data_IF_226589419618
#
_entry.id   IF_226589419618
#
_cell.length_a   1.000
_cell.length_b   1.000
_cell.length_c   1.000
_cell.angle_alpha   90.00
_cell.angle_beta   90.00
_cell.angle_gamma   90.00
#
_symmetry.space_group_name_H-M   'P 1'
#
loop_
_entity.id
_entity.type
_entity.pdbx_description
1 polymer ?
#
# COMPACT_ATOMS: atom_id res chain seq x y z
N UNK A 1 -25.38 15.74 -2.29
CA UNK A 1 -24.68 14.94 -1.42
C UNK A 1 -24.32 15.08 -0.17
N UNK A 2 -24.73 14.12 0.63
CA UNK A 2 -23.78 14.14 2.33
C UNK A 2 -22.41 14.07 1.92
N UNK A 3 -21.65 14.63 2.72
CA UNK A 3 -20.08 14.54 2.76
C UNK A 3 -19.96 13.12 3.88
N UNK A 4 -19.36 12.13 3.13
CA UNK A 4 -18.79 10.96 3.98
C UNK A 4 -17.74 11.23 5.11
N UNK A 5 -16.90 12.14 4.51
CA UNK A 5 -15.67 12.32 5.46
C UNK A 5 -15.60 13.49 6.01
N UNK A 6 -14.54 13.69 6.99
CA UNK A 6 -14.43 15.74 7.90
C UNK A 6 -13.44 15.88 7.24
N UNK A 7 -11.95 14.82 7.43
CA UNK A 7 -10.48 14.92 6.80
C UNK A 7 -10.42 14.34 5.89
N UNK A 8 -9.60 14.49 5.04
CA UNK A 8 -8.59 13.56 4.38
C UNK A 8 -7.25 13.54 4.48
N UNK A 9 -6.34 12.26 4.32
CA UNK A 9 -5.08 12.29 5.01
C UNK A 9 -4.27 11.66 3.98
N UNK A 10 -3.63 11.74 3.01
CA UNK A 10 -2.80 11.32 2.26
C UNK A 10 -1.56 10.91 1.92
N UNK A 11 -0.75 9.26 1.88
CA UNK A 11 0.37 9.35 2.09
C UNK A 11 0.90 8.80 0.63
N UNK A 12 1.78 9.78 0.34
CA UNK A 12 2.90 9.46 -1.13
C UNK A 12 3.94 8.58 -0.09
N UNK A 13 3.80 7.29 -0.10
CA UNK A 13 4.78 6.40 0.73
C UNK A 13 6.13 5.97 -0.24
N UNK A 14 7.29 5.76 0.42
CA UNK A 14 8.53 5.84 -0.25
C UNK A 14 9.37 4.38 0.69
N UNK A 15 9.94 3.73 -0.72
CA UNK A 15 11.04 2.26 -0.39
C UNK A 15 12.06 2.52 -0.36
N UNK A 16 12.61 4.06 -0.26
CA UNK A 16 13.85 4.20 0.20
C UNK A 16 14.24 3.60 1.29
N UNK A 17 15.53 3.00 1.38
CA UNK A 17 16.71 2.33 2.15
C UNK A 17 17.38 2.88 3.19
N UNK A 18 17.05 4.49 2.98
CA UNK A 18 18.03 5.50 3.72
C UNK A 18 17.27 6.54 4.35
N UNK A 19 17.18 7.03 5.51
CA UNK A 19 16.44 8.52 6.00
C UNK A 19 16.37 9.35 4.55
N UNK A 20 15.61 10.07 4.45
CA UNK A 20 15.50 10.72 3.03
C UNK A 20 14.16 12.41 3.13
N UNK A 21 14.57 13.52 2.95
CA UNK A 21 13.38 13.96 3.19
C UNK A 21 13.63 14.77 1.58
N UNK A 22 12.51 16.02 1.10
CA UNK A 22 12.38 16.26 0.01
C UNK A 22 12.19 15.46 -1.25
N UNK A 23 12.82 15.28 -2.45
CA UNK A 23 12.22 14.58 -3.58
C UNK A 23 12.43 13.13 -3.01
N UNK A 24 11.24 12.63 -3.62
CA UNK A 24 11.23 10.97 -3.57
C UNK A 24 11.51 10.06 -1.94
N UNK A 25 10.84 11.64 -1.16
CA UNK A 25 10.55 10.73 0.29
C UNK A 25 9.58 10.62 0.46
N UNK A 26 9.31 10.91 1.58
CA UNK A 26 7.71 10.13 2.23
C UNK A 26 7.13 11.52 2.94
N UNK A 27 5.72 11.62 2.08
CA UNK A 27 4.98 13.28 2.36
C UNK A 27 3.81 12.59 2.85
N UNK A 28 2.94 13.64 3.77
CA UNK A 28 1.73 13.51 4.54
C UNK A 28 0.81 14.56 4.16
N UNK A 29 0.23 14.63 3.32
CA UNK A 29 -0.80 15.67 2.86
C UNK A 29 -2.07 15.55 3.39
N UNK A 30 -2.53 16.60 4.45
CA UNK A 30 -3.85 16.66 5.33
C UNK A 30 -4.99 17.84 4.47
N UNK A 31 -5.88 17.57 4.01
CA UNK A 31 -6.81 18.39 3.58
C UNK A 31 -7.96 18.14 4.84
N UNK A 32 -8.74 19.45 5.16
CA UNK A 32 -9.91 19.75 6.41
C UNK A 32 -10.77 20.94 5.98
N UNK A 33 -11.56 20.86 6.38
CA UNK A 33 -12.37 21.89 6.58
C UNK A 33 -12.43 22.63 8.11
N UNK A 34 -12.23 23.95 8.38
CA UNK A 34 -12.28 24.77 9.22
C UNK A 34 -13.75 24.75 9.35
N UNK A 35 -13.76 25.36 10.96
CA UNK A 35 -15.38 25.96 11.73
C UNK A 35 -16.04 26.91 10.87
N UNK A 36 -15.24 27.45 9.57
CA UNK A 36 -16.27 28.54 8.77
C UNK A 36 -16.30 27.62 7.42
N UNK A 37 -15.64 26.33 7.34
CA UNK A 37 -16.08 25.52 6.20
C UNK A 37 -15.43 25.91 4.91
N UNK A 38 -14.14 26.80 5.26
CA UNK A 38 -12.84 26.61 4.65
C UNK A 38 -12.27 25.42 4.47
N UNK A 39 -11.07 25.53 3.20
CA UNK A 39 -10.75 24.37 3.03
C UNK A 39 -9.11 25.03 3.78
N UNK A 40 -8.25 23.82 4.43
CA UNK A 40 -7.17 24.01 4.87
C UNK A 40 -6.53 22.64 4.39
N UNK A 41 -5.74 22.94 4.25
CA UNK A 41 -4.31 21.92 3.42
C UNK A 41 -3.22 22.14 4.55
N UNK A 42 -2.20 20.89 4.99
CA UNK A 42 -0.88 21.30 5.42
C UNK A 42 -0.53 19.67 4.40
N UNK A 43 0.74 19.96 4.57
CA UNK A 43 2.05 19.10 4.43
C UNK A 43 3.26 18.81 4.75
N UNK A 44 3.44 17.31 5.07
CA UNK A 44 4.59 16.59 6.26
C UNK A 44 5.63 16.00 5.43
N UNK A 45 6.91 16.52 5.44
CA UNK A 45 7.92 15.52 4.72
C UNK A 45 8.78 14.94 6.07
N UNK A 46 8.82 13.89 6.21
CA UNK A 46 9.04 12.92 7.20
C UNK A 46 10.47 12.23 6.81
N UNK A 47 11.53 12.45 7.48
CA UNK A 47 12.84 11.54 6.68
C UNK A 47 12.38 9.67 6.75
N UNK A 48 11.81 9.17 7.30
CA UNK A 48 11.73 7.48 7.75
C UNK A 48 10.01 7.39 7.90
N UNK A 49 10.15 5.86 7.12
CA UNK A 49 8.43 5.40 7.68
C UNK A 49 8.08 5.71 8.67
N UNK A 50 8.89 4.98 9.73
CA UNK A 50 8.91 5.27 11.50
C UNK A 50 8.23 6.57 12.24
N UNK A 51 8.70 7.71 11.18
CA UNK A 51 7.99 8.87 11.78
C UNK A 51 6.78 9.22 10.92
N UNK A 52 6.78 8.48 9.57
CA UNK A 52 5.23 8.29 8.86
C UNK A 52 4.16 7.77 9.62
N UNK A 53 4.54 7.27 10.16
CA UNK A 53 3.71 5.65 10.57
C UNK A 53 3.24 6.62 11.88
N UNK A 54 4.10 7.32 12.86
CA UNK A 54 3.97 8.36 14.43
C UNK A 54 3.01 8.98 13.74
N UNK A 55 3.56 10.10 12.94
CA UNK A 55 2.27 10.98 12.08
C UNK A 55 1.12 10.71 11.75
N UNK A 56 1.13 9.47 11.40
CA UNK A 56 -0.14 9.65 10.94
C UNK A 56 -1.56 8.84 12.14
N UNK A 57 -0.86 8.25 13.14
CA UNK A 57 -1.35 7.65 14.21
C UNK A 57 -1.94 8.86 14.89
N UNK A 58 -0.95 9.56 14.88
CA UNK A 58 -1.31 11.01 15.84
C UNK A 58 -1.86 11.73 15.13
N UNK A 59 -2.09 11.93 13.85
CA UNK A 59 -3.10 12.81 13.06
C UNK A 59 -4.44 12.04 13.16
N UNK A 60 -4.79 10.77 13.52
CA UNK A 60 -5.75 10.06 13.07
C UNK A 60 -6.59 9.62 14.97
N UNK A 61 -5.69 9.80 15.89
CA UNK A 61 -5.95 10.25 17.33
C UNK A 61 -6.60 11.42 17.47
N UNK A 62 -6.44 12.79 16.82
CA UNK A 62 -6.74 14.17 17.09
C UNK A 62 -7.84 13.90 16.23
N UNK A 63 -7.77 13.28 14.98
CA UNK A 63 -9.45 14.01 14.23
C UNK A 63 -10.41 12.63 15.06
N UNK A 64 -9.83 11.79 15.68
CA UNK A 64 -10.86 10.56 16.42
C UNK A 64 -11.58 11.47 17.43
N UNK A 65 -9.97 12.22 18.45
CA UNK A 65 -11.05 12.96 19.61
C UNK A 65 -11.94 14.07 19.24
N UNK A 66 -11.77 15.02 17.83
CA UNK A 66 -13.02 15.52 17.77
C UNK A 66 -14.30 15.24 16.60
N UNK A 67 -14.38 13.42 16.94
CA UNK A 67 -15.12 12.88 15.99
C UNK A 67 -15.16 12.55 14.57
N UNK A 68 -13.92 13.37 14.22
CA UNK A 68 -13.85 13.37 12.76
C UNK A 68 -14.02 11.98 12.07
N UNK A 69 -14.58 11.99 10.93
CA UNK A 69 -14.37 10.72 9.86
C UNK A 69 -13.32 11.12 8.60
N UNK A 70 -12.11 10.51 8.95
CA UNK A 70 -10.90 10.58 7.96
C UNK A 70 -11.12 9.30 6.74
N UNK A 71 -10.87 9.80 5.72
CA UNK A 71 -10.26 9.22 4.42
C UNK A 71 -9.00 9.21 4.55
N UNK A 72 -8.44 8.19 4.36
CA UNK A 72 -6.81 7.38 4.40
C UNK A 72 -6.34 7.33 3.07
N UNK A 73 -5.73 7.98 2.50
CA UNK A 73 -4.94 7.50 0.43
C UNK A 73 -3.59 7.26 0.81
N UNK A 74 -3.29 6.00 0.39
CA UNK A 74 -1.70 5.16 -0.10
C UNK A 74 -1.44 5.14 -1.75
N UNK A 75 -0.09 5.90 -2.17
CA UNK A 75 0.38 5.84 -3.15
C UNK A 75 0.33 4.36 -3.92
N UNK A 76 0.35 3.32 -3.23
CA UNK A 76 1.05 2.14 -3.23
C UNK A 76 -0.39 1.38 -3.13
N UNK A 77 0.17 0.06 -4.06
CA UNK A 77 -1.06 -0.81 -4.20
C UNK A 77 -1.48 -1.48 -2.84
N UNK A 78 -2.62 -1.69 -2.65
CA UNK A 78 -3.08 -2.39 -0.97
C UNK A 78 -3.35 -4.19 -1.35
N UNK A 79 -3.24 -4.55 -2.55
CA UNK A 79 -3.42 -6.09 -2.93
C UNK A 79 -2.30 -6.14 -4.36
N UNK A 80 -2.85 -7.51 -4.58
CA UNK A 80 -1.68 -8.31 -5.45
C UNK A 80 -3.16 -9.04 -6.46
N UNK A 81 -2.87 -9.27 -7.91
CA UNK A 81 -3.52 -10.00 -8.75
C UNK A 81 -4.02 -11.01 -8.01
N UNK A 82 -5.39 -11.55 -8.56
CA UNK A 82 -6.17 -12.68 -8.18
C UNK A 82 -5.15 -13.64 -8.25
N UNK A 83 -5.48 -14.68 -7.44
CA UNK A 83 -4.91 -16.39 -7.16
C UNK A 83 -3.28 -16.38 -6.51
N UNK A 84 -3.08 -14.75 -6.08
CA UNK A 84 -1.15 -14.84 -5.93
C UNK A 84 -1.24 -15.32 -3.94
N UNK A 85 -2.34 -15.30 -3.29
CA UNK A 85 -2.49 -16.09 -2.14
C UNK A 85 -2.67 -17.05 -2.40
N UNK A 86 -3.30 -18.30 -2.87
CA UNK A 86 -3.44 -19.44 -3.33
C UNK A 86 -1.89 -20.46 -4.20
N UNK A 87 -1.19 -19.38 -4.77
CA UNK A 87 0.13 -18.92 -5.45
C UNK A 87 1.17 -19.25 -4.20
N UNK A 88 1.08 -18.59 -2.98
CA UNK A 88 1.77 -18.62 -2.28
C UNK A 88 1.59 -19.60 -1.36
N UNK A 89 0.42 -20.64 -1.31
CA UNK A 89 -0.19 -21.87 -0.80
C UNK A 89 -0.29 -21.41 0.84
N UNK A 90 -1.15 -19.74 1.03
CA UNK A 90 -1.37 -19.21 2.21
C UNK A 90 -2.88 -19.91 2.89
N UNK A 91 -3.26 -19.57 3.84
CA UNK A 91 -4.10 -20.45 4.60
C UNK A 91 -5.48 -19.77 4.21
N UNK A 92 -6.43 -20.69 3.68
CA UNK A 92 -7.63 -20.61 2.74
C UNK A 92 -9.06 -20.16 4.26
N UNK A 93 -8.53 -20.34 5.61
CA UNK A 93 -9.27 -19.65 6.43
C UNK A 93 -9.63 -18.26 6.77
N UNK A 94 -9.16 -17.94 6.01
CA UNK A 94 -9.26 -16.26 5.58
C UNK A 94 -9.15 -15.78 4.65
N UNK A 95 -9.71 -14.68 4.42
CA UNK A 95 -10.06 -13.67 3.14
C UNK A 95 -8.21 -13.26 2.03
N UNK A 96 -8.10 -14.11 1.46
CA UNK A 96 -6.74 -13.65 0.75
C UNK A 96 -5.76 -12.32 0.57
N UNK A 97 -6.32 -11.42 0.91
CA UNK A 97 -5.97 -9.93 0.95
C UNK A 97 -5.04 -10.08 2.18
N UNK A 98 -5.94 -10.80 3.42
CA UNK A 98 -5.53 -10.66 5.25
C UNK A 98 -4.32 -11.79 5.08
N UNK A 99 -4.78 -12.85 3.97
CA UNK A 99 -3.54 -13.83 4.44
C UNK A 99 -2.26 -12.98 3.86
N UNK A 100 -2.22 -12.91 2.81
CA UNK A 100 -1.16 -11.80 1.87
C UNK A 100 -0.37 -10.50 2.70
N UNK A 101 -1.32 -9.72 3.37
CA UNK A 101 -0.74 -8.58 4.62
C UNK A 101 -0.75 -9.57 5.44
N UNK A 102 -0.58 -10.57 6.31
CA UNK A 102 0.09 -11.34 6.99
C UNK A 102 1.25 -11.81 6.66
N UNK A 103 1.58 -12.86 5.73
CA UNK A 103 2.36 -13.34 4.82
C UNK A 103 3.69 -11.55 4.97
N UNK A 104 3.72 -10.48 4.25
CA UNK A 104 3.97 -9.78 3.96
C UNK A 104 4.66 -9.34 5.15
N UNK A 105 4.01 -9.18 6.45
CA UNK A 105 4.09 -8.24 7.57
C UNK A 105 5.39 -9.13 8.39
N UNK A 106 4.79 -10.99 8.10
CA UNK A 106 5.64 -11.73 8.74
C UNK A 106 7.01 -11.74 8.35
N UNK A 107 7.37 -10.90 7.43
CA UNK A 107 8.61 -11.33 6.52
C UNK A 107 9.64 -10.22 6.28
N UNK A 108 8.62 -9.07 5.83
CA UNK A 108 9.45 -7.75 6.02
C UNK A 108 9.75 -7.53 7.57
N UNK A 109 10.67 -7.21 7.10
CA UNK A 109 11.71 -6.63 8.25
C UNK A 109 12.14 -4.74 7.80
N UNK A 110 11.40 -4.30 8.53
CA UNK A 110 11.71 -2.44 8.23
C UNK A 110 11.89 -1.52 9.19
N UNK A 111 13.13 -1.06 9.17
CA UNK A 111 13.83 -0.34 10.67
C UNK A 111 13.69 0.79 10.86
N UNK A 112 13.83 1.30 11.41
CA UNK A 112 14.02 2.65 11.61
C UNK A 112 14.47 3.70 11.02
N UNK A 113 15.52 3.72 10.40
CA UNK A 113 15.96 4.29 9.03
C UNK A 113 16.06 3.90 8.13
N UNK A 114 14.73 3.60 7.75
CA UNK A 114 14.24 3.24 6.22
C UNK A 114 15.56 1.79 6.17
N UNK A 115 16.10 1.01 6.53
CA UNK A 115 16.91 -0.10 5.70
C UNK A 115 15.39 -1.21 6.27
N UNK A 116 16.15 -1.81 5.05
CA UNK A 116 14.55 -2.97 4.85
C UNK A 116 15.19 -4.31 3.94
N UNK A 117 14.79 -5.09 4.13
CA UNK A 117 14.48 -6.77 2.98
C UNK A 117 13.65 -7.03 2.35
N UNK A 118 13.34 -5.73 1.65
CA UNK A 118 11.52 -6.12 0.67
C UNK A 118 12.86 -6.87 -0.73
N UNK A 119 13.77 -6.79 -1.14
CA UNK A 119 13.90 -7.31 -2.45
C UNK A 119 14.18 -9.10 -1.90
N UNK A 120 14.55 -9.37 -0.46
CA UNK A 120 15.08 -10.79 -0.06
C UNK A 120 13.34 -11.38 0.19
N UNK A 121 12.74 -10.31 0.21
CA UNK A 121 11.39 -10.75 0.59
C UNK A 121 10.19 -10.96 -0.74
N UNK A 122 10.26 -10.02 -1.83
CA UNK A 122 10.24 -10.39 -3.01
C UNK A 122 10.96 -11.53 -4.05
N UNK A 123 12.02 -11.78 -3.53
CA UNK A 123 12.86 -13.07 -4.03
C UNK A 123 12.44 -14.53 -3.63
N UNK A 124 11.76 -14.66 -2.15
CA UNK A 124 11.34 -15.74 -1.45
C UNK A 124 9.85 -15.84 -2.00
N UNK A 125 9.26 -14.39 -2.44
CA UNK A 125 7.92 -14.65 -2.79
C UNK A 125 7.79 -15.71 -4.54
N UNK A 126 8.68 -15.04 -5.09
CA UNK A 126 9.13 -15.26 -6.63
C UNK A 126 9.09 -17.28 -6.34
N UNK A 127 10.35 -17.55 -5.33
CA UNK A 127 10.65 -18.71 -5.20
C UNK A 127 9.56 -19.75 -4.99
N UNK A 128 8.80 -19.11 -3.95
CA UNK A 128 7.43 -20.04 -3.67
C UNK A 128 6.27 -20.34 -4.35
N UNK A 129 6.64 -19.26 -5.57
CA UNK A 129 5.31 -18.75 -6.15
C UNK A 129 5.53 -19.60 -7.78
N UNK A 130 6.75 -20.10 -7.89
CA UNK A 130 7.23 -20.17 -9.43
C UNK A 130 8.20 -21.40 -9.10
N UNK A 131 9.07 -21.23 -8.17
CA UNK A 131 10.83 -21.31 -8.44
C UNK A 131 11.69 -20.79 -9.23
N UNK A 132 10.97 -19.29 -10.01
CA UNK A 132 11.47 -18.87 -11.04
C UNK A 132 11.79 -17.14 -10.47
N UNK A 133 12.55 -16.58 -11.12
CA UNK A 133 12.91 -14.89 -11.38
C UNK A 133 11.53 -14.30 -11.56
N UNK A 134 10.07 -14.68 -11.18
CA UNK A 134 8.75 -14.11 -11.61
C UNK A 134 7.89 -14.33 -10.54
N UNK A 135 6.93 -13.66 -10.38
CA UNK A 135 6.20 -12.24 -10.93
C UNK A 135 7.23 -10.95 -10.62
N UNK A 136 7.83 -11.17 -9.37
CA UNK A 136 8.76 -9.95 -8.86
C UNK A 136 10.49 -9.78 -10.07
N UNK A 137 10.32 -8.82 -9.72
CA UNK A 137 11.40 -8.18 -11.22
C UNK A 137 12.02 -6.59 -10.46
N UNK A 138 13.07 -6.32 -11.46
CA UNK A 138 13.56 -5.01 -11.04
C UNK A 138 14.17 -4.89 -10.03
N UNK A 139 15.09 -5.58 -9.74
CA UNK A 139 16.07 -4.92 -8.84
C UNK A 139 17.52 -4.64 -9.22
N UNK A 140 17.84 -3.10 -7.94
CA UNK A 140 19.35 -2.75 -8.95
C UNK A 140 20.29 -3.89 -8.46
N UNK A 141 21.39 -3.81 -9.25
CA UNK A 141 22.02 -4.95 -9.84
C UNK A 141 23.02 -5.73 -8.47
N UNK A 142 23.46 -4.91 -7.36
CA UNK A 142 23.66 -5.25 -6.41
C UNK A 142 22.64 -5.81 -5.22
N UNK A 143 21.27 -6.48 -5.53
CA UNK A 143 20.31 -7.01 -5.05
C UNK A 143 19.82 -7.88 -5.56
N UNK A 144 20.05 -7.88 -6.83
CA UNK A 144 19.74 -9.34 -8.04
C UNK A 144 20.47 -10.17 -7.24
N UNK A 145 19.39 -11.70 -7.39
CA UNK A 145 20.02 -13.25 -6.94
C UNK A 145 19.27 -13.96 -8.21
N UNK A 146 18.94 -15.15 -7.67
CA UNK A 146 18.63 -16.40 -8.57
C UNK A 146 17.05 -16.25 -8.97
N UNK A 147 16.44 -15.50 -7.42
CA UNK A 147 14.87 -15.76 -8.02
C UNK A 147 14.46 -14.09 -8.35
N UNK A 148 15.21 -13.02 -8.12
CA UNK A 148 14.86 -11.60 -8.74
C UNK A 148 16.09 -11.07 -9.63
N UNK A 149 15.90 -11.07 -10.63
CA UNK A 149 16.91 -9.67 -12.15
C UNK A 149 16.38 -8.60 -12.02
N UNK A 150 17.31 -7.73 -12.33
CA UNK A 150 17.03 -6.74 -12.79
C UNK A 150 16.37 -6.42 -14.03
N UNK A 151 16.25 -7.23 -14.48
CA UNK A 151 14.78 -6.53 -16.02
C UNK A 151 14.00 -7.49 -15.85
N UNK A 152 13.04 -7.15 -16.65
CA UNK A 152 11.59 -8.15 -16.70
C UNK A 152 12.00 -8.97 -17.40
N UNK A 153 11.87 -10.80 -17.09
CA UNK A 153 11.95 -11.96 -17.55
C UNK A 153 10.74 -11.80 -18.89
N UNK A 154 11.12 -12.22 -20.27
CA UNK A 154 10.67 -12.75 -21.65
C UNK A 154 9.38 -12.96 -20.76
N UNK A 155 8.14 -12.77 -21.74
CA UNK A 155 6.88 -13.06 -21.88
C UNK A 155 6.90 -14.64 -21.96
N UNK A 156 6.20 -15.01 -20.79
CA UNK A 156 6.08 -16.61 -20.95
C UNK A 156 6.70 -16.96 -19.18
N UNK A 157 7.28 -16.46 -18.65
CA UNK A 157 7.96 -16.64 -17.58
C UNK A 157 6.75 -16.53 -16.49
N UNK A 158 6.34 -17.96 -16.24
CA UNK A 158 5.37 -18.19 -15.08
C UNK A 158 3.82 -17.64 -15.80
N UNK A 159 3.52 -17.58 -16.55
CA UNK A 159 2.29 -17.21 -17.63
C UNK A 159 1.05 -17.38 -17.32
N UNK A 160 0.69 -17.89 -16.25
CA UNK A 160 -0.33 -18.21 -15.29
C UNK A 160 -0.76 -17.27 -13.98
N UNK A 161 0.95 -16.48 -14.04
CA UNK A 161 0.49 -14.85 -12.87
C UNK A 161 -0.20 -13.88 -13.06
N UNK A 162 -0.77 -13.02 -12.94
CA UNK A 162 -1.39 -12.24 -14.11
C UNK A 162 -0.36 -10.74 -13.39
N UNK A 163 0.35 -10.24 -14.47
CA UNK A 163 1.18 -9.08 -14.48
C UNK A 163 0.22 -7.72 -13.17
N UNK A 164 -1.16 -7.68 -13.61
CA UNK A 164 -1.98 -6.70 -14.08
C UNK A 164 -3.18 -7.55 -13.13
N UNK A 165 -3.72 -6.17 -12.01
CA UNK A 165 -4.80 -6.74 -10.97
C UNK A 165 -6.36 -6.05 -11.95
N UNK A 166 -7.11 -6.48 -11.98
CA UNK A 166 -8.38 -5.56 -12.80
C UNK A 166 -8.64 -4.36 -12.91
N UNK A 167 -8.24 -3.69 -11.77
CA UNK A 167 -8.52 -2.47 -11.72
C UNK A 167 -6.85 -1.66 -12.34
N UNK A 168 -5.63 -2.16 -12.30
CA UNK A 168 -4.93 -1.63 -13.36
C UNK A 168 -5.53 -1.97 -14.77
N UNK A 169 -6.24 -3.10 -14.81
CA UNK A 169 -6.15 -3.41 -16.53
C UNK A 169 -7.69 -2.50 -17.34
N UNK A 170 -8.54 -2.32 -15.92
CA UNK A 170 -9.87 -1.39 -16.72
C UNK A 170 -9.09 0.46 -16.71
N UNK A 171 -8.04 0.99 -15.82
CA UNK A 171 -7.40 2.25 -15.87
C UNK A 171 -6.58 1.83 -17.42
N UNK A 172 -5.85 0.55 -18.06
CA UNK A 172 -5.23 0.52 -18.99
C UNK A 172 -6.61 1.06 -20.28
N UNK A 173 -7.36 1.07 -19.93
CA UNK A 173 -8.54 1.27 -20.98
C UNK A 173 -8.72 2.58 -21.08
N UNK A 174 -8.82 3.56 -20.31
CA UNK A 174 -8.80 5.00 -20.07
C UNK A 174 -7.45 5.70 -20.40
N UNK A 175 -5.99 4.83 -20.85
CA UNK A 175 -5.09 5.31 -21.21
C UNK A 175 -3.97 6.10 -20.06
N UNK A 176 -4.33 5.48 -19.18
CA UNK A 176 -3.77 5.65 -17.93
C UNK A 176 -2.55 4.93 -17.62
N UNK A 177 -1.60 4.59 -18.04
CA UNK A 177 -0.36 3.42 -17.68
C UNK A 177 0.01 3.28 -16.70
N UNK A 178 -0.94 1.82 -15.56
CA UNK A 178 -0.54 1.84 -14.29
C UNK A 178 0.97 0.90 -14.58
N UNK A 179 1.13 1.11 -13.30
CA UNK A 179 2.41 0.07 -13.07
C UNK A 179 2.37 -1.46 -12.28
N UNK A 180 3.04 -1.97 -12.82
CA UNK A 180 2.77 -3.49 -12.05
C UNK A 180 3.17 -3.43 -11.03
N UNK A 181 2.53 -3.88 -9.39
CA UNK A 181 2.50 -4.30 -8.15
C UNK A 181 4.22 -5.17 -8.43
N UNK A 182 4.73 -5.93 -9.52
CA UNK A 182 5.86 -6.62 -9.27
C UNK A 182 7.14 -6.06 -9.62
N UNK A 183 7.22 -4.91 -10.34
CA UNK A 183 8.06 -3.93 -10.51
C UNK A 183 8.80 -3.61 -9.14
N UNK A 184 9.91 -3.55 -8.82
CA UNK A 184 10.45 -3.65 -7.53
C UNK A 184 11.40 -2.38 -7.59
N UNK A 185 12.09 -1.87 -8.90
CA UNK A 185 12.88 -0.54 -8.74
C UNK A 185 12.46 0.13 -10.24
N UNK A 186 13.04 1.20 -10.57
CA UNK A 186 13.09 2.23 -11.69
C UNK A 186 11.91 3.30 -11.58
N UNK A 187 11.84 4.17 -12.73
CA UNK A 187 10.77 4.76 -12.72
C UNK A 187 9.58 4.08 -12.48
N UNK A 188 8.55 4.96 -11.76
CA UNK A 188 6.91 4.60 -11.74
C UNK A 188 7.12 3.16 -10.46
N UNK A 189 8.08 2.37 -10.42
CA UNK A 189 7.79 1.06 -9.43
C UNK A 189 7.33 1.46 -7.99
N UNK A 190 6.00 0.37 -8.09
CA UNK A 190 5.29 0.61 -6.78
C UNK A 190 5.29 -1.06 -5.43
N UNK A 191 6.27 -1.83 -6.73
CA UNK A 191 6.11 -3.51 -6.28
C UNK A 191 6.88 -3.05 -4.27
N UNK A 192 8.05 -2.22 -4.86
CA UNK A 192 8.80 -1.95 -3.32
C UNK A 192 8.35 -1.37 -2.17
N UNK A 193 7.12 0.38 -2.50
CA UNK A 193 6.20 0.71 -1.61
C UNK A 193 5.08 -0.14 -1.04
N UNK A 194 4.65 -1.25 -1.98
CA UNK A 194 3.41 -2.33 -1.53
C UNK A 194 3.84 -3.07 -0.51
N UNK A 195 5.60 -3.63 -0.70
CA UNK A 195 6.03 -4.33 0.44
C UNK A 195 6.19 -4.04 1.84
N UNK A 196 6.62 -2.49 1.59
CA UNK A 196 7.44 -2.05 2.91
C UNK A 196 5.97 -1.06 3.53
N UNK A 197 4.87 -0.98 2.64
CA UNK A 197 3.57 0.08 3.16
C UNK A 197 2.90 -1.12 3.58
N UNK A 198 2.09 -2.25 3.40
CA UNK A 198 1.29 -2.85 4.12
C UNK A 198 1.31 -3.41 4.71
N UNK A 199 2.84 -3.44 5.74
CA UNK A 199 2.97 -3.66 7.01
C UNK A 199 2.39 -2.64 7.76
N UNK A 200 2.54 -1.18 7.43
CA UNK A 200 1.95 -0.36 8.36
C UNK A 200 0.89 -0.06 8.23
N UNK A 201 0.04 -0.10 7.15
CA UNK A 201 -1.16 0.16 6.79
C UNK A 201 -2.56 -1.02 7.83
N UNK A 202 -1.19 -2.36 7.89
CA UNK A 202 -2.25 -3.38 8.59
C UNK A 202 -1.62 -2.64 10.25
N UNK A 203 -0.56 -2.52 10.66
CA UNK A 203 -0.51 -1.66 11.87
C UNK A 203 -1.47 -0.41 11.94
N UNK A 204 -1.96 0.24 11.17
CA UNK A 204 -2.47 1.46 11.62
C UNK A 204 -4.10 1.07 11.60
N UNK A 205 -4.72 -0.35 10.77
CA UNK A 205 -5.77 -0.59 10.95
C UNK A 205 -5.99 -1.23 12.39
N UNK A 206 -5.07 -2.41 12.79
CA UNK A 206 -4.68 -2.75 14.23
C UNK A 206 -4.72 -1.51 15.04
N UNK A 207 -4.33 -0.59 15.37
CA UNK A 207 -4.57 0.94 16.31
C UNK A 207 -5.62 1.46 16.05
N UNK A 208 -6.46 1.21 14.91
CA UNK A 208 -7.79 1.80 14.75
C UNK A 208 -8.93 1.01 15.26
N UNK A 209 -8.41 -0.34 15.19
CA UNK A 209 -9.60 -1.58 15.46
C UNK A 209 -10.94 -1.39 14.69
N UNK A 210 -12.30 -1.47 15.61
CA UNK A 210 -13.46 -2.00 14.81
C UNK A 210 -13.33 -0.59 14.23
N UNK A 211 -13.19 0.41 14.50
CA UNK A 211 -13.57 1.94 13.74
C UNK A 211 -12.53 2.22 12.85
N UNK A 212 -11.65 1.75 12.52
CA UNK A 212 -10.93 1.03 11.14
C UNK A 212 -10.92 -0.09 9.80
N UNK A 213 -11.40 0.38 9.06
CA UNK A 213 -11.73 -0.02 7.70
C UNK A 213 -10.71 0.20 6.54
N UNK A 214 -11.05 -0.67 5.52
CA UNK A 214 -10.10 -1.13 4.24
C UNK A 214 -11.23 -1.02 3.01
N UNK A 215 -11.08 0.08 2.08
CA UNK A 215 -11.83 -0.25 1.02
C UNK A 215 -11.28 -0.35 -0.18
N UNK A 216 -11.55 -1.65 -1.20
CA UNK A 216 -12.76 -2.87 -0.94
C UNK A 216 -13.01 -3.63 -0.27
N UNK A 217 -11.18 -4.24 0.40
CA UNK A 217 -11.16 -5.47 0.84
C UNK A 217 -11.76 -5.49 2.24
N UNK A 218 -12.12 -4.83 2.92
CA UNK A 218 -12.87 -4.84 4.20
C UNK A 218 -14.53 -4.22 3.96
N UNK A 219 -14.77 -3.86 3.25
CA UNK A 219 -16.35 -3.26 2.70
C UNK A 219 -16.58 -3.70 1.57
N UNK A 220 -16.18 -4.45 0.64
CA UNK A 220 -16.82 -5.01 -0.69
C UNK A 220 -16.84 -4.03 -1.65
N UNK A 221 -16.84 -4.53 -2.60
CA UNK A 221 -16.80 -3.88 -3.90
C UNK A 221 -17.77 -2.95 -4.17
N UNK A 222 -18.32 -1.74 -3.62
CA UNK A 222 -19.11 -1.22 -3.76
C UNK A 222 -19.59 0.58 -3.20
N UNK A 223 -20.34 1.19 -4.06
CA UNK A 223 -20.13 2.79 -3.42
C UNK A 223 -20.40 2.48 -1.67
N UNK A 224 -20.23 3.02 -1.05
CA UNK A 224 -20.36 3.40 0.15
C UNK A 224 -21.47 4.48 0.77
N UNK A 225 -22.24 4.28 1.31
CA UNK A 225 -23.15 5.10 2.55
C UNK A 225 -22.96 5.53 3.37
N UNK A 226 -23.24 7.00 3.78
CA UNK A 226 -23.40 7.35 5.26
C UNK A 226 -23.22 6.49 6.50
N UNK A 227 -24.38 5.67 6.02
CA UNK A 227 -24.61 4.60 7.64
C UNK A 227 -23.24 3.51 7.18
N UNK A 228 -22.70 3.22 6.21
CA UNK A 228 -21.31 2.26 6.02
C UNK A 228 -19.80 2.90 6.82
N UNK A 229 -19.92 4.11 6.71
CA UNK A 229 -19.10 5.22 7.16
C UNK A 229 -19.00 5.74 8.79
N UNK A 230 -20.33 5.33 8.86
CA UNK A 230 -20.95 6.24 10.46
C UNK A 230 -20.19 5.31 11.88
N UNK A 231 -20.28 4.43 11.50
CA UNK A 231 -19.16 3.49 12.60
C UNK A 231 -17.86 3.91 12.33
N UNK A 232 -17.39 3.99 11.52
CA UNK A 232 -16.01 4.34 11.24
C UNK A 232 -14.84 5.63 12.06
N UNK A 233 -13.93 5.81 12.26
CA UNK A 233 -12.64 7.02 12.38
C UNK A 233 -12.28 6.99 11.61
N UNK A 234 -11.46 5.86 10.58
CA UNK A 234 -10.92 6.24 9.65
C UNK A 234 -11.29 4.90 8.44
N UNK A 235 -11.33 5.20 7.05
CA UNK A 235 -11.15 4.57 6.00
C UNK A 235 -10.01 4.51 5.10
N UNK A 236 -9.11 3.44 4.84
CA UNK A 236 -8.15 3.33 4.41
C UNK A 236 -8.61 3.06 3.21
N UNK A 237 -7.55 3.42 1.86
CA UNK A 237 -7.92 3.63 0.45
C UNK A 237 -6.50 3.69 -0.28
N UNK A 238 -6.36 2.81 -1.34
CA UNK A 238 -5.32 3.02 -2.27
C UNK A 238 -5.41 4.17 -3.37
N UNK A 239 -4.86 4.91 -3.55
CA UNK A 239 -5.52 6.22 -4.24
C UNK A 239 -3.99 6.38 -5.42
N UNK A 240 -4.32 6.58 -6.77
CA UNK A 240 -3.54 7.30 -7.40
C UNK A 240 -4.18 8.47 -8.06
N UNK A 241 -2.47 9.25 -7.99
CA UNK A 241 -2.26 10.67 -8.22
C UNK A 241 -1.89 10.76 -9.56
#
# INVERSE_FOLDING_TARGET
MARLFDAYVVADWTAAETKKTGDNSLWIGVAKRDVRFRLYTETHNVATRAEGEALLNSLLADHRKRGDRVLVGFDFNLGYPAGTAARLKLAEDQAPWRAMWKFIAANVVDKADNTNNRYQVAAKMNRLMTDEAWPFWGAPAKQAQRWLTTTKPPEGAGADIPEFRATELAARKDKLPPKSVWQMHGAGAVGGQTLVGIPAVRRLLESLGPSGAVWPFGTGWRALTPDDVEPLSALVVEVWP
#
